data_IF_207679080537
#
_entry.id   IF_207679080537
#
_cell.length_a   1.000
_cell.length_b   1.000
_cell.length_c   1.000
_cell.angle_alpha   90.00
_cell.angle_beta   90.00
_cell.angle_gamma   90.00
#
_symmetry.space_group_name_H-M   'P 1'
#
loop_
_entity.id
_entity.type
_entity.pdbx_description
1 polymer ?
#
# COMPACT_ATOMS: atom_id res chain seq x y z
N UNK A 1 8.82 40.42 31.95
CA UNK A 1 7.63 39.74 31.18
C UNK A 1 7.39 39.10 29.93
N UNK A 2 8.11 39.61 28.65
CA UNK A 2 8.16 38.89 27.73
C UNK A 2 8.53 37.48 27.67
N UNK A 3 9.52 37.02 28.38
CA UNK A 3 9.90 35.64 28.13
C UNK A 3 9.01 34.62 28.70
N UNK A 4 8.21 35.01 29.27
CA UNK A 4 7.10 33.89 30.10
C UNK A 4 6.03 33.16 29.15
N UNK A 5 5.85 34.50 27.78
CA UNK A 5 5.12 34.01 26.76
C UNK A 5 5.73 33.28 25.78
N UNK A 6 7.03 33.41 25.81
CA UNK A 6 7.99 32.42 24.81
C UNK A 6 8.06 31.48 25.44
N UNK A 7 8.58 31.17 26.89
CA UNK A 7 8.64 30.17 27.72
C UNK A 7 7.25 28.84 27.51
N UNK A 8 6.11 29.71 27.48
CA UNK A 8 4.49 29.20 27.53
C UNK A 8 4.91 28.48 26.15
N UNK A 9 4.88 29.70 25.44
CA UNK A 9 4.71 28.99 23.38
C UNK A 9 5.62 27.65 23.37
N UNK A 10 6.75 28.16 23.89
CA UNK A 10 7.97 26.67 23.84
C UNK A 10 7.24 25.28 24.52
N UNK A 11 6.51 25.41 25.56
CA UNK A 11 5.86 24.51 26.19
C UNK A 11 4.87 23.97 25.38
N UNK A 12 4.15 24.97 24.82
CA UNK A 12 3.30 24.26 24.50
C UNK A 12 3.12 23.63 23.04
N UNK A 13 4.36 24.41 21.98
CA UNK A 13 4.90 23.43 21.31
C UNK A 13 5.58 21.97 21.37
N UNK A 14 6.45 21.80 22.18
CA UNK A 14 7.03 20.97 22.97
C UNK A 14 5.80 19.73 23.13
N UNK A 15 4.85 19.91 24.19
CA UNK A 15 3.74 19.43 24.18
C UNK A 15 2.88 18.99 23.14
N UNK A 16 2.48 19.88 22.22
CA UNK A 16 2.02 19.59 20.84
C UNK A 16 2.82 18.31 20.32
N UNK A 17 4.08 18.19 20.05
CA UNK A 17 5.08 17.64 19.36
C UNK A 17 4.94 16.66 19.93
N UNK A 18 5.44 16.06 21.10
CA UNK A 18 5.01 14.66 22.25
C UNK A 18 3.74 14.39 21.48
N UNK A 19 2.59 14.89 21.58
CA UNK A 19 1.42 14.77 21.75
C UNK A 19 1.28 14.08 20.10
N UNK A 20 1.85 14.54 19.48
CA UNK A 20 1.69 14.36 17.74
C UNK A 20 2.68 12.87 17.70
N UNK A 21 3.93 12.73 17.85
CA UNK A 21 4.76 11.67 18.01
C UNK A 21 3.82 10.13 18.64
N UNK A 22 3.16 10.76 19.71
CA UNK A 22 2.28 9.25 20.79
C UNK A 22 1.38 8.81 20.00
N UNK A 23 0.83 9.41 18.93
CA UNK A 23 -0.62 9.52 18.10
C UNK A 23 0.16 8.90 17.13
N UNK A 24 1.42 9.13 16.17
CA UNK A 24 1.83 9.12 14.73
C UNK A 24 2.03 7.85 14.71
N UNK A 25 0.71 7.21 13.92
CA UNK A 25 1.30 5.85 12.69
C UNK A 25 2.64 5.67 12.36
N UNK A 26 2.97 4.45 12.40
CA UNK A 26 4.01 4.09 11.94
C UNK A 26 4.39 4.40 10.45
N UNK A 27 3.26 4.39 9.48
CA UNK A 27 2.94 4.71 8.34
C UNK A 27 3.19 6.07 8.30
N UNK A 28 2.44 6.97 9.18
CA UNK A 28 2.67 8.57 8.95
C UNK A 28 3.64 9.36 9.10
N UNK A 29 4.89 8.67 10.01
CA UNK A 29 6.04 9.04 10.45
C UNK A 29 6.85 8.64 9.43
N UNK A 30 6.89 7.72 8.59
CA UNK A 30 7.50 7.44 7.59
C UNK A 30 6.93 8.04 6.48
N UNK A 31 5.82 8.43 6.16
CA UNK A 31 5.76 9.50 4.97
C UNK A 31 6.02 11.04 5.38
N UNK A 32 5.62 11.11 6.44
CA UNK A 32 6.38 12.64 7.11
C UNK A 32 7.83 12.77 6.55
N UNK A 33 8.34 11.89 7.25
CA UNK A 33 10.14 11.54 7.19
C UNK A 33 10.15 11.66 5.37
N UNK A 34 9.86 10.98 4.74
CA UNK A 34 10.26 11.14 3.43
C UNK A 34 9.77 11.99 2.58
N UNK A 35 8.57 12.63 3.04
CA UNK A 35 7.75 13.84 2.17
C UNK A 35 9.08 14.78 2.75
N UNK A 36 9.45 15.37 4.15
CA UNK A 36 10.47 15.90 4.15
C UNK A 36 11.38 16.09 3.67
N UNK A 37 12.10 14.58 3.51
CA UNK A 37 13.88 14.69 3.18
C UNK A 37 13.88 14.69 1.22
N UNK A 38 12.77 14.58 0.91
CA UNK A 38 12.21 15.32 -0.88
C UNK A 38 12.15 16.78 -0.65
N UNK A 39 11.58 17.09 0.21
CA UNK A 39 11.56 18.76 0.26
C UNK A 39 12.51 19.58 0.16
N UNK A 40 13.63 19.04 1.34
CA UNK A 40 15.03 19.48 1.24
C UNK A 40 16.00 19.01 0.28
N UNK A 41 15.45 17.84 -0.56
CA UNK A 41 16.49 17.87 -1.69
C UNK A 41 16.31 18.62 -3.10
N UNK A 42 15.06 18.64 -3.19
CA UNK A 42 14.35 19.65 -3.89
C UNK A 42 15.38 20.98 -3.71
N UNK A 43 15.22 21.68 -2.46
CA UNK A 43 15.30 23.00 -2.23
C UNK A 43 16.73 23.37 -2.21
N UNK A 44 17.95 22.09 -2.35
CA UNK A 44 19.10 22.16 -2.52
C UNK A 44 19.49 21.74 -3.82
N UNK A 45 18.84 20.89 -4.49
CA UNK A 45 18.49 21.12 -6.25
C UNK A 45 18.36 22.47 -6.76
N UNK A 46 17.33 23.38 -6.33
CA UNK A 46 17.09 24.49 -6.48
C UNK A 46 18.31 25.70 -6.70
N UNK A 47 18.57 25.50 -4.61
CA UNK A 47 19.32 26.76 -4.55
C UNK A 47 21.03 26.44 -5.33
N UNK A 48 21.11 24.86 -6.07
CA UNK A 48 22.34 24.53 -6.92
C UNK A 48 22.03 25.10 -7.97
N UNK A 49 21.00 24.68 -8.34
CA UNK A 49 20.61 25.32 -10.08
C UNK A 49 20.94 26.53 -9.93
N UNK A 50 20.62 27.25 -8.84
CA UNK A 50 20.28 29.09 -8.92
C UNK A 50 21.86 29.53 -8.88
N UNK A 51 22.88 28.90 -7.91
CA UNK A 51 24.59 28.85 -7.88
C UNK A 51 25.58 28.76 -9.00
N UNK A 52 24.80 28.21 -10.59
CA UNK A 52 25.57 27.78 -11.45
C UNK A 52 26.48 26.53 -11.55
N UNK A 53 25.90 25.84 -10.35
CA UNK A 53 26.91 24.53 -10.09
C UNK A 53 26.11 23.22 -10.37
N UNK A 54 25.69 23.51 -11.90
CA UNK A 54 25.26 22.02 -12.44
C UNK A 54 26.00 20.67 -12.25
N UNK A 55 27.16 20.91 -11.98
CA UNK A 55 27.88 19.49 -12.11
C UNK A 55 28.00 18.89 -10.76
N UNK A 56 27.56 20.09 -9.37
CA UNK A 56 27.52 19.39 -7.94
C UNK A 56 25.82 19.18 -7.96
N UNK A 57 25.18 18.94 -9.06
CA UNK A 57 23.72 18.64 -9.26
C UNK A 57 23.73 17.49 -9.27
N UNK A 58 24.01 17.41 -10.39
CA UNK A 58 24.15 15.72 -11.08
C UNK A 58 25.30 14.97 -10.30
N UNK A 59 26.38 15.17 -9.25
CA UNK A 59 27.10 14.44 -8.45
C UNK A 59 25.72 14.05 -7.48
N UNK A 60 25.22 14.97 -6.97
CA UNK A 60 24.30 14.93 -5.73
C UNK A 60 23.18 13.78 -6.32
N UNK A 61 22.80 13.97 -7.21
CA UNK A 61 21.41 12.69 -8.10
C UNK A 61 22.62 11.71 -8.16
N UNK A 62 23.34 11.52 -8.73
CA UNK A 62 24.14 10.21 -9.02
C UNK A 62 24.94 9.45 -7.83
N UNK A 63 24.91 10.34 -6.63
CA UNK A 63 25.19 9.77 -5.34
C UNK A 63 23.92 9.24 -4.65
N UNK A 64 22.73 10.00 -4.76
CA UNK A 64 21.52 9.20 -4.38
C UNK A 64 20.81 8.34 -5.05
N UNK A 65 21.63 7.65 -6.19
CA UNK A 65 21.05 6.50 -7.08
C UNK A 65 20.86 5.54 -6.59
N UNK A 66 22.06 4.95 -5.57
CA UNK A 66 22.03 3.65 -5.35
C UNK A 66 20.27 3.71 -4.13
N UNK A 67 20.41 4.50 -3.54
CA UNK A 67 19.81 4.75 -1.91
C UNK A 67 18.00 4.75 -2.64
N UNK A 68 18.25 5.69 -3.78
CA UNK A 68 17.06 5.64 -4.48
C UNK A 68 16.43 3.98 -5.44
N UNK A 69 17.23 3.42 -5.36
CA UNK A 69 17.06 1.92 -6.34
C UNK A 69 16.62 1.38 -5.04
N UNK A 70 17.40 1.12 -4.15
CA UNK A 70 17.13 0.22 -2.56
C UNK A 70 15.69 0.58 -2.51
N UNK A 71 14.90 2.31 -2.00
CA UNK A 71 13.93 2.26 -1.87
C UNK A 71 12.75 1.67 -2.79
N UNK A 72 12.74 2.15 -4.26
CA UNK A 72 12.28 1.62 -4.72
C UNK A 72 12.36 0.31 -5.09
N UNK A 73 13.26 -0.61 -5.20
CA UNK A 73 12.91 -2.29 -4.64
C UNK A 73 12.02 -2.48 -3.47
N UNK A 74 12.20 -1.81 -2.56
CA UNK A 74 11.55 -2.33 -1.02
C UNK A 74 9.75 -1.64 -1.64
N UNK A 75 9.85 -0.63 -2.06
CA UNK A 75 8.14 -0.41 -2.66
C UNK A 75 7.81 -0.82 -3.83
N UNK A 76 9.03 -1.69 -4.69
CA UNK A 76 8.49 -3.03 -5.93
C UNK A 76 8.44 -4.15 -5.11
N UNK A 77 8.87 -4.48 -3.83
CA UNK A 77 8.70 -6.55 -3.38
C UNK A 77 7.72 -5.85 -1.66
N UNK A 78 6.90 -4.87 -2.30
CA UNK A 78 5.95 -5.27 -1.53
C UNK A 78 5.52 -6.85 -2.45
N UNK A 79 4.88 -7.97 -2.11
CA UNK A 79 4.93 -8.86 -2.23
C UNK A 79 3.64 -8.70 -3.15
N UNK A 80 3.13 -8.06 -4.45
CA UNK A 80 1.75 -8.58 -4.76
C UNK A 80 1.81 -10.20 -4.67
N UNK A 81 0.94 -10.65 -4.09
CA UNK A 81 0.63 -12.24 -3.91
C UNK A 81 0.46 -13.08 -5.20
N UNK A 82 1.38 -12.54 -5.99
CA UNK A 82 1.40 -13.59 -7.65
C UNK A 82 2.44 -14.78 -7.64
N UNK A 83 3.21 -14.88 -6.52
CA UNK A 83 4.10 -16.16 -6.85
C UNK A 83 2.78 -17.39 -6.11
N UNK A 84 1.71 -17.38 -5.11
CA UNK A 84 1.12 -18.30 -4.94
C UNK A 84 0.07 -18.45 -6.27
N UNK A 85 -0.57 -17.14 -6.47
CA UNK A 85 -1.01 -17.09 -7.76
C UNK A 85 -1.13 -18.65 -8.73
N UNK A 86 -0.02 -18.74 -9.19
CA UNK A 86 0.13 -19.22 -10.28
C UNK A 86 0.28 -21.19 -10.09
N UNK A 87 -0.32 -21.50 -8.71
CA UNK A 87 -0.21 -22.87 -8.48
C UNK A 87 -1.64 -23.04 -8.14
N UNK A 88 -2.71 -22.42 -8.32
CA UNK A 88 -4.17 -22.68 -8.11
C UNK A 88 -5.05 -21.74 -8.83
N UNK A 89 -4.82 -21.35 -9.93
CA UNK A 89 -5.71 -20.50 -11.19
C UNK A 89 -6.77 -21.66 -11.09
N UNK A 90 -8.04 -21.09 -10.92
CA UNK A 90 -9.30 -21.49 -11.45
C UNK A 90 -9.26 -21.46 -12.65
N UNK A 91 -9.41 -23.13 -13.51
CA UNK A 91 -9.38 -22.88 -14.45
C UNK A 91 -10.45 -23.40 -15.27
N UNK A 92 -11.33 -24.44 -14.29
CA UNK A 92 -12.98 -25.06 -14.71
C UNK A 92 -14.01 -24.09 -14.03
N UNK A 93 -15.09 -24.48 -14.44
CA UNK A 93 -16.74 -24.23 -14.14
C UNK A 93 -16.80 -25.12 -12.57
N UNK A 94 -15.73 -26.35 -12.58
CA UNK A 94 -16.34 -27.00 -11.52
C UNK A 94 -15.27 -26.84 -10.21
N UNK A 95 -14.40 -26.76 -10.54
CA UNK A 95 -13.40 -26.08 -9.59
C UNK A 95 -13.86 -24.52 -8.82
N UNK A 96 -14.79 -23.59 -10.17
CA UNK A 96 -15.40 -22.27 -9.30
C UNK A 96 -16.24 -22.57 -8.58
N UNK A 97 -17.26 -23.58 -9.00
CA UNK A 97 -18.30 -23.99 -7.86
C UNK A 97 -18.08 -24.86 -6.87
N UNK A 98 -16.85 -25.70 -7.00
CA UNK A 98 -16.27 -26.15 -5.62
C UNK A 98 -15.77 -25.13 -4.52
N UNK A 99 -15.16 -23.51 -4.96
CA UNK A 99 -14.11 -22.80 -4.10
C UNK A 99 -15.72 -22.19 -3.90
N UNK A 100 -16.74 -21.65 -4.32
CA UNK A 100 -18.17 -21.43 -3.64
C UNK A 100 -18.90 -22.43 -3.10
N UNK A 101 -18.33 -23.91 -2.96
CA UNK A 101 -19.45 -24.35 -2.56
C UNK A 101 -20.53 -24.93 -3.06
N UNK A 102 -20.93 -24.27 -3.96
CA UNK A 102 -22.11 -24.61 -5.29
C UNK A 102 -21.94 -25.81 -5.88
N UNK A 103 -22.89 -26.47 -6.29
CA UNK A 103 -23.31 -27.34 -7.06
C UNK A 103 -23.60 -27.09 -8.62
N UNK A 104 -23.74 -27.62 -9.56
CA UNK A 104 -23.51 -27.43 -11.02
C UNK A 104 -25.38 -27.10 -11.16
N UNK A 105 -26.03 -26.23 -11.94
CA UNK A 105 -26.64 -25.51 -12.08
C UNK A 105 -26.69 -24.93 -11.16
N UNK A 106 -26.15 -23.79 -10.12
CA UNK A 106 -26.66 -22.92 -9.47
C UNK A 106 -26.66 -21.57 -9.98
N UNK A 107 -28.14 -20.56 -9.52
CA UNK A 107 -28.44 -19.83 -10.30
C UNK A 107 -27.00 -18.21 -10.20
N UNK A 108 -27.49 -17.34 -10.75
CA UNK A 108 -26.43 -16.17 -10.75
C UNK A 108 -26.47 -15.72 -9.16
N UNK A 109 -27.60 -15.42 -8.82
CA UNK A 109 -28.07 -14.87 -7.30
C UNK A 109 -27.57 -15.74 -6.24
N UNK A 110 -27.37 -17.06 -6.72
CA UNK A 110 -26.70 -18.19 -5.69
C UNK A 110 -25.29 -18.17 -5.75
N UNK A 111 -24.27 -17.78 -6.75
CA UNK A 111 -23.22 -17.80 -6.98
C UNK A 111 -23.13 -16.47 -5.85
N UNK A 112 -23.52 -15.15 -6.60
CA UNK A 112 -23.31 -13.81 -5.74
C UNK A 112 -23.37 -14.05 -4.29
N UNK A 113 -24.41 -14.74 -4.03
CA UNK A 113 -24.90 -14.80 -2.62
C UNK A 113 -23.78 -15.51 -1.89
N UNK A 114 -23.43 -16.33 -2.70
CA UNK A 114 -22.21 -17.59 -2.25
C UNK A 114 -21.13 -16.55 -1.85
N UNK A 115 -20.69 -16.16 -2.97
CA UNK A 115 -19.47 -15.35 -2.92
C UNK A 115 -19.03 -13.78 -2.15
N UNK A 116 -20.40 -13.02 -1.33
CA UNK A 116 -20.94 -12.57 -0.19
C UNK A 116 -20.29 -12.74 0.91
N UNK A 117 -21.39 -14.37 1.10
CA UNK A 117 -20.56 -14.59 1.98
C UNK A 117 -19.51 -15.36 2.94
N UNK A 118 -18.97 -15.98 1.99
CA UNK A 118 -17.42 -16.29 1.59
C UNK A 118 -16.49 -15.03 1.83
N UNK A 119 -16.26 -13.86 1.36
CA UNK A 119 -15.83 -12.39 0.72
C UNK A 119 -15.72 -11.72 2.96
N UNK A 120 -17.03 -12.05 2.97
CA UNK A 120 -17.31 -11.24 4.66
C UNK A 120 -16.47 -12.37 5.74
N UNK A 121 -16.31 -13.14 5.64
CA UNK A 121 -15.62 -14.46 6.28
C UNK A 121 -14.12 -14.11 6.21
N UNK A 122 -13.40 -13.50 4.95
CA UNK A 122 -12.05 -13.15 4.71
C UNK A 122 -11.51 -11.93 5.47
N UNK A 123 -10.83 -11.90 6.68
CA UNK A 123 -10.26 -10.76 7.47
C UNK A 123 -9.24 -10.67 7.19
N UNK A 124 -9.13 -9.37 6.78
CA UNK A 124 -8.46 -8.29 6.24
C UNK A 124 -6.59 -8.33 7.24
N UNK A 125 -6.86 -8.80 8.56
CA UNK A 125 -5.74 -8.64 9.81
C UNK A 125 -4.89 -9.50 9.59
N UNK A 126 -5.59 -11.54 8.51
CA UNK A 126 -5.02 -12.39 8.81
C UNK A 126 -4.43 -12.61 7.68
N UNK A 127 -3.00 -13.12 7.67
CA UNK A 127 -1.98 -13.81 6.98
C UNK A 127 -2.23 -14.52 5.91
N UNK A 128 -2.49 -14.12 4.56
CA UNK A 128 -3.29 -15.11 3.11
C UNK A 128 -4.78 -14.50 3.27
N UNK A 129 -4.99 -13.12 3.75
CA UNK A 129 -6.68 -13.24 3.32
C UNK A 129 -6.53 -12.61 2.22
N UNK A 130 -5.47 -12.15 1.64
CA UNK A 130 -5.31 -11.54 0.26
C UNK A 130 -5.28 -12.80 -1.01
N UNK A 131 -4.71 -13.63 -1.12
CA UNK A 131 -5.06 -14.99 -1.78
C UNK A 131 -6.37 -15.84 -1.63
N UNK A 132 -6.80 -15.27 -0.78
CA UNK A 132 -8.35 -16.35 -0.78
C UNK A 132 -9.35 -15.18 -0.86
N UNK A 133 -9.30 -14.21 -0.79
CA UNK A 133 -9.92 -12.97 -1.54
C UNK A 133 -9.77 -12.97 -3.54
N UNK A 134 -8.51 -13.06 -3.87
CA UNK A 134 -8.31 -13.41 -5.03
C UNK A 134 -9.11 -14.54 -6.02
N UNK A 135 -8.66 -15.53 -4.69
CA UNK A 135 -9.39 -17.00 -5.34
C UNK A 135 -11.19 -16.71 -5.39
N UNK A 136 -11.61 -16.58 -4.65
CA UNK A 136 -12.67 -16.04 -4.52
C UNK A 136 -13.50 -15.20 -5.87
N UNK A 137 -12.62 -13.90 -5.98
CA UNK A 137 -13.15 -13.32 -7.24
C UNK A 137 -13.09 -14.45 -8.38
N UNK A 138 -12.14 -15.07 -8.77
CA UNK A 138 -11.59 -15.21 -9.78
C UNK A 138 -12.64 -16.61 -10.04
N UNK A 139 -13.62 -17.26 -8.38
CA UNK A 139 -14.13 -18.33 -9.23
C UNK A 139 -15.83 -17.68 -9.60
N UNK A 140 -16.26 -16.59 -8.94
CA UNK A 140 -17.13 -15.97 -8.72
C UNK A 140 -16.89 -15.48 -10.58
N UNK A 141 -16.00 -14.99 -11.18
CA UNK A 141 -15.77 -14.00 -12.83
C UNK A 141 -15.88 -15.37 -13.43
N UNK A 142 -15.30 -16.63 -13.29
CA UNK A 142 -15.28 -17.58 -14.51
C UNK A 142 -17.10 -17.84 -14.67
N UNK A 143 -17.84 -18.03 -13.25
CA UNK A 143 -18.77 -18.27 -13.45
C UNK A 143 -20.24 -17.75 -13.79
N UNK A 144 -19.52 -16.38 -13.65
CA UNK A 144 -20.53 -15.17 -14.65
C UNK A 144 -20.32 -15.23 -15.91
N UNK A 145 -18.98 -15.05 -16.33
CA UNK A 145 -18.57 -15.05 -17.41
C UNK A 145 -19.20 -15.44 -18.80
N UNK A 146 -19.04 -17.14 -18.02
CA UNK A 146 -19.46 -18.19 -18.83
C UNK A 146 -21.07 -18.03 -18.66
N UNK A 147 -21.95 -17.90 -17.59
CA UNK A 147 -23.34 -17.05 -17.98
C UNK A 147 -24.13 -16.71 -19.28
N UNK A 148 -22.79 -15.18 -19.64
CA UNK A 148 -23.32 -14.34 -20.46
C UNK A 148 -22.69 -14.88 -21.88
N UNK A 149 -22.30 -16.14 -22.53
CA UNK A 149 -22.19 -16.52 -23.23
C UNK A 149 -23.34 -17.22 -23.86
#
# INVERSE_FOLDING_TARGET
MPYIFLALGLLIGLYALFRFFLNANIKQIKALFLTSAFIVICLALFFMAITGRLAGALALVVALAPIIHLMIKEWREKPTADNHAQANEISTKEEALNVLGLKDGASEDDIQKAYKTLMQKVHPDKEGSEWLAAKLNQARDILLENERK
#
